data_IF_575857802587
#
_entry.id   IF_575857802587
#
_cell.length_a   1.000
_cell.length_b   1.000
_cell.length_c   1.000
_cell.angle_alpha   90.00
_cell.angle_beta   90.00
_cell.angle_gamma   90.00
#
_symmetry.space_group_name_H-M   'P 1'
#
loop_
_entity.id
_entity.type
_entity.pdbx_description
1 polymer ?
#
# COMPACT_ATOMS: atom_id res chain seq x y z
N UNK A 1 -37.75 -41.72 15.15
CA UNK A 1 -37.90 -41.48 13.54
C UNK A 1 -36.82 -40.52 13.53
N UNK A 2 -35.76 -40.52 12.78
CA UNK A 2 -34.74 -39.92 12.71
C UNK A 2 -34.44 -38.99 11.07
N UNK A 3 -35.51 -37.76 11.09
CA UNK A 3 -35.22 -37.44 9.88
C UNK A 3 -33.77 -37.29 9.29
N UNK A 4 -33.24 -38.19 8.44
CA UNK A 4 -31.99 -37.82 7.92
C UNK A 4 -31.68 -36.25 6.81
N UNK A 5 -31.18 -35.34 7.27
CA UNK A 5 -31.16 -34.35 6.22
C UNK A 5 -30.46 -34.76 4.99
N UNK A 6 -30.73 -34.70 4.05
CA UNK A 6 -29.94 -35.23 2.53
C UNK A 6 -29.08 -34.38 1.96
N UNK A 7 -27.85 -35.15 2.59
CA UNK A 7 -26.62 -34.85 2.42
C UNK A 7 -26.90 -33.71 0.81
N UNK A 8 -25.66 -32.17 0.55
CA UNK A 8 -25.89 -31.40 -0.65
C UNK A 8 -25.32 -31.95 -1.57
N UNK A 9 -25.79 -32.60 -3.20
CA UNK A 9 -25.41 -33.07 -4.27
C UNK A 9 -24.54 -32.15 -4.78
N UNK A 10 -23.46 -31.95 -4.31
CA UNK A 10 -21.77 -31.47 -4.95
C UNK A 10 -22.17 -31.63 -6.94
N UNK A 11 -22.99 -30.35 -6.95
CA UNK A 11 -23.03 -30.29 -8.33
C UNK A 11 -21.84 -29.51 -9.29
N UNK A 12 -20.83 -30.43 -9.38
CA UNK A 12 -19.48 -30.16 -10.32
C UNK A 12 -19.66 -28.67 -11.39
N UNK A 13 -20.87 -28.97 -12.12
CA UNK A 13 -20.70 -27.93 -12.62
C UNK A 13 -21.49 -26.67 -12.45
N UNK A 14 -21.73 -26.21 -11.04
CA UNK A 14 -21.65 -25.36 -10.12
C UNK A 14 -20.57 -24.99 -9.42
N UNK A 15 -19.65 -25.91 -9.10
CA UNK A 15 -18.00 -25.64 -8.71
C UNK A 15 -17.42 -25.04 -9.72
N UNK A 16 -17.08 -25.66 -10.84
CA UNK A 16 -16.58 -25.15 -11.90
C UNK A 16 -16.46 -23.61 -12.10
N UNK A 17 -18.32 -23.32 -12.63
CA UNK A 17 -18.51 -22.10 -12.84
C UNK A 17 -17.90 -21.02 -11.95
N UNK A 18 -18.09 -21.27 -10.26
CA UNK A 18 -17.58 -20.16 -9.13
C UNK A 18 -16.61 -20.55 -9.91
N UNK A 19 -15.68 -21.36 -9.64
CA UNK A 19 -13.87 -21.17 -10.41
C UNK A 19 -13.52 -20.66 -11.45
N UNK A 20 -14.02 -20.69 -12.31
CA UNK A 20 -14.43 -20.10 -13.88
C UNK A 20 -14.48 -18.39 -12.83
N UNK A 21 -15.88 -18.03 -12.90
CA UNK A 21 -15.76 -16.70 -12.27
C UNK A 21 -15.28 -16.07 -11.03
N UNK A 22 -14.24 -16.85 -10.48
CA UNK A 22 -13.91 -16.23 -9.15
C UNK A 22 -12.77 -15.04 -9.58
N UNK A 23 -11.79 -15.29 -10.26
CA UNK A 23 -11.00 -14.05 -10.96
C UNK A 23 -11.71 -13.29 -11.43
N UNK A 24 -12.83 -13.07 -11.86
CA UNK A 24 -14.01 -11.47 -12.54
C UNK A 24 -14.49 -11.24 -11.00
N UNK A 25 -14.31 -11.81 -10.21
CA UNK A 25 -14.74 -11.08 -8.89
C UNK A 25 -13.72 -9.72 -8.24
N UNK A 26 -12.33 -10.13 -9.11
CA UNK A 26 -11.44 -9.42 -8.84
C UNK A 26 -11.05 -8.57 -10.18
N UNK A 27 -11.81 -7.50 -10.31
CA UNK A 27 -11.75 -6.29 -11.39
C UNK A 27 -10.66 -6.07 -10.92
N UNK A 28 -10.51 -5.43 -10.23
CA UNK A 28 -9.31 -4.11 -10.05
C UNK A 28 -8.18 -5.03 -9.51
N UNK A 29 -7.91 -5.77 -8.69
CA UNK A 29 -6.74 -6.68 -8.89
C UNK A 29 -6.18 -7.07 -10.27
N UNK A 30 -6.69 -7.33 -11.39
CA UNK A 30 -6.57 -8.05 -12.31
C UNK A 30 -6.22 -6.69 -13.63
N UNK A 31 -6.89 -5.68 -13.48
CA UNK A 31 -6.62 -4.79 -14.03
C UNK A 31 -5.34 -3.82 -13.67
N UNK A 32 -5.26 -3.55 -12.55
CA UNK A 32 -3.70 -3.16 -11.94
C UNK A 32 -2.60 -4.13 -12.84
N UNK A 33 -2.89 -5.35 -12.54
CA UNK A 33 -1.41 -6.03 -13.33
C UNK A 33 -1.54 -6.44 -14.20
N UNK A 34 -2.95 -6.16 -15.07
CA UNK A 34 -2.81 -6.05 -16.64
C UNK A 34 -2.06 -4.77 -16.70
N UNK A 35 -2.69 -3.51 -16.06
CA UNK A 35 -2.12 -1.92 -16.77
C UNK A 35 -0.84 -1.91 -16.63
N UNK A 36 0.19 -2.61 -15.22
CA UNK A 36 1.24 -2.41 -14.99
C UNK A 36 1.98 -3.17 -15.57
N UNK A 37 1.54 -4.06 -16.69
CA UNK A 37 2.36 -5.21 -17.23
C UNK A 37 2.72 -4.84 -18.74
N UNK A 38 1.39 -4.17 -19.16
CA UNK A 38 1.10 -3.54 -20.46
C UNK A 38 2.14 -2.23 -20.03
N UNK A 39 1.96 -1.13 -19.14
CA UNK A 39 3.07 -0.33 -18.89
C UNK A 39 3.94 -0.21 -19.10
N UNK A 40 4.47 -1.09 -18.61
CA UNK A 40 5.72 -1.82 -18.39
C UNK A 40 6.18 -1.79 -19.66
N UNK A 41 5.87 -3.02 -20.43
CA UNK A 41 5.93 -3.91 -21.57
C UNK A 41 5.68 -2.54 -23.15
N UNK A 42 5.30 -1.85 -22.82
CA UNK A 42 4.91 -0.82 -23.94
C UNK A 42 6.51 0.14 -23.42
N UNK A 43 6.55 0.44 -22.25
CA UNK A 43 7.71 1.15 -22.07
C UNK A 43 8.85 0.81 -22.38
N UNK A 44 9.11 -0.47 -21.92
CA UNK A 44 10.62 -1.27 -22.48
C UNK A 44 10.57 -1.35 -23.90
N UNK A 45 9.45 -1.21 -24.37
CA UNK A 45 9.61 -1.15 -25.91
C UNK A 45 9.88 -0.03 -26.55
N UNK A 46 9.38 1.34 -26.08
CA UNK A 46 9.85 2.40 -26.56
C UNK A 46 10.79 2.99 -26.26
N UNK A 47 11.38 2.91 -25.30
CA UNK A 47 12.94 3.42 -24.56
C UNK A 47 13.98 2.51 -25.19
N UNK A 48 13.89 1.06 -25.87
CA UNK A 48 14.76 0.15 -26.53
C UNK A 48 15.24 -0.55 -25.45
N UNK A 49 16.64 -1.13 -26.39
CA UNK A 49 17.17 -2.20 -24.68
C UNK A 49 18.38 -1.35 -23.86
N UNK A 50 18.50 -0.14 -24.85
CA UNK A 50 20.22 0.24 -24.28
C UNK A 50 19.67 1.53 -23.19
N UNK A 51 18.46 1.63 -22.82
CA UNK A 51 17.83 2.21 -21.64
C UNK A 51 18.27 2.85 -20.50
N UNK A 52 19.14 4.36 -20.29
CA UNK A 52 19.40 4.48 -18.93
C UNK A 52 18.56 4.41 -17.81
N UNK A 53 19.24 4.40 -16.40
CA UNK A 53 18.07 4.84 -15.54
C UNK A 53 17.62 6.05 -15.30
N UNK A 54 18.07 7.10 -16.08
CA UNK A 54 18.07 8.33 -16.10
C UNK A 54 17.37 8.73 -17.18
N UNK A 55 16.55 7.74 -18.20
CA UNK A 55 15.62 7.95 -19.14
C UNK A 55 14.71 7.13 -18.41
N UNK A 56 14.64 6.45 -17.48
CA UNK A 56 13.79 5.86 -16.93
C UNK A 56 13.11 6.38 -15.53
N UNK A 57 13.66 7.05 -15.18
CA UNK A 57 13.19 7.90 -13.91
C UNK A 57 12.98 9.08 -14.48
N UNK A 58 12.92 9.64 -15.60
CA UNK A 58 11.59 10.39 -16.39
C UNK A 58 10.31 10.21 -16.46
N UNK A 59 9.97 8.94 -16.12
CA UNK A 59 8.50 8.11 -16.17
C UNK A 59 7.88 8.42 -14.68
N UNK A 60 9.21 8.18 -13.72
CA UNK A 60 8.71 8.28 -12.16
C UNK A 60 7.75 8.88 -11.46
N UNK A 61 7.38 9.43 -10.12
CA UNK A 61 6.80 9.93 -9.61
C UNK A 61 7.38 10.71 -8.76
N UNK A 62 7.37 11.80 -8.14
CA UNK A 62 8.45 11.99 -6.90
C UNK A 62 8.22 13.98 -7.15
N UNK A 63 8.60 14.53 -6.18
CA UNK A 63 8.73 15.57 -6.18
C UNK A 63 9.33 16.68 -7.47
N UNK A 64 10.79 15.96 -7.54
CA UNK A 64 11.27 16.63 -8.75
C UNK A 64 10.35 16.55 -10.02
N UNK A 65 9.45 15.56 -10.84
CA UNK A 65 8.85 15.88 -11.92
C UNK A 65 7.46 16.98 -11.46
N UNK A 66 7.06 16.87 -10.20
CA UNK A 66 5.65 17.86 -10.20
C UNK A 66 6.56 19.21 -10.26
N UNK A 67 7.77 19.24 -10.03
CA UNK A 67 8.43 20.95 -9.93
C UNK A 67 8.80 21.21 -11.52
N UNK A 68 8.82 20.20 -12.01
CA UNK A 68 9.56 20.31 -13.22
C UNK A 68 8.03 20.76 -14.46
N UNK A 69 7.01 20.42 -13.90
CA UNK A 69 5.69 21.11 -14.68
C UNK A 69 4.92 19.32 -15.31
N UNK A 70 5.55 18.14 -14.53
CA UNK A 70 5.42 17.12 -15.25
C UNK A 70 4.34 16.09 -14.00
N UNK A 71 2.77 17.02 -14.06
CA UNK A 71 2.02 16.02 -13.08
C UNK A 71 1.68 14.86 -13.68
N UNK A 72 1.95 14.51 -14.79
CA UNK A 72 1.48 13.23 -15.45
C UNK A 72 2.09 12.21 -15.41
N UNK A 73 3.54 12.57 -14.21
CA UNK A 73 4.23 11.56 -13.53
C UNK A 73 3.70 10.82 -12.71
N UNK A 74 3.12 11.64 -11.80
CA UNK A 74 2.35 10.58 -10.92
C UNK A 74 1.23 9.80 -11.27
N UNK A 75 0.82 9.45 -12.56
CA UNK A 75 -0.17 8.25 -13.31
C UNK A 75 1.20 7.51 -14.02
N UNK A 76 2.04 7.90 -15.22
CA UNK A 76 3.20 7.30 -15.17
C UNK A 76 3.48 6.36 -14.24
N UNK A 77 4.34 6.85 -13.69
CA UNK A 77 5.39 5.88 -12.31
C UNK A 77 4.24 5.11 -11.82
N UNK A 78 3.04 5.15 -10.90
CA UNK A 78 2.27 4.51 -10.25
C UNK A 78 1.57 2.74 -10.88
N UNK A 79 1.81 2.77 -12.62
CA UNK A 79 2.05 1.86 -13.30
C UNK A 79 3.07 0.98 -13.28
N UNK A 80 3.92 1.74 -13.74
CA UNK A 80 5.33 1.37 -13.92
C UNK A 80 5.79 0.75 -12.48
N UNK A 81 7.15 -0.32 -12.50
CA UNK A 81 7.65 -0.48 -11.86
C UNK A 81 9.46 -0.85 -11.82
N UNK A 82 9.89 -0.40 -10.71
CA UNK A 82 11.64 0.09 -10.63
C UNK A 82 12.16 -0.86 -11.95
N UNK A 83 13.00 -0.64 -12.33
CA UNK A 83 14.11 -1.16 -13.55
C UNK A 83 12.92 -1.46 -14.42
N UNK A 84 11.69 -1.45 -14.63
CA UNK A 84 10.71 -1.92 -16.00
C UNK A 84 10.67 -3.75 -15.31
N UNK A 85 10.62 -4.24 -14.21
CA UNK A 85 10.86 -5.29 -13.65
C UNK A 85 9.50 -6.06 -13.05
N UNK A 86 8.61 -7.05 -13.46
CA UNK A 86 7.69 -7.44 -12.72
C UNK A 86 7.67 -8.65 -11.74
N UNK A 87 7.44 -9.26 -10.77
CA UNK A 87 6.13 -8.17 -10.34
C UNK A 87 6.39 -7.59 -9.52
N UNK A 88 4.68 -7.21 -9.27
CA UNK A 88 4.46 -6.30 -8.00
C UNK A 88 4.32 -6.69 -6.88
N UNK A 89 4.59 -5.90 -6.14
CA UNK A 89 4.74 -6.02 -4.55
C UNK A 89 3.46 -6.73 -4.04
N UNK A 90 3.51 -7.91 -3.27
CA UNK A 90 2.52 -8.99 -2.71
C UNK A 90 1.38 -8.29 -2.18
N UNK A 91 1.90 -7.42 -1.25
CA UNK A 91 1.02 -6.74 -0.27
C UNK A 91 0.32 -5.59 -0.95
N UNK A 92 0.74 -4.99 -2.58
CA UNK A 92 -0.11 -4.18 -2.67
C UNK A 92 -1.73 -5.13 -3.42
N UNK A 93 -0.85 -6.45 -3.97
CA UNK A 93 -2.17 -7.18 -4.59
C UNK A 93 -3.34 -7.65 -3.35
N UNK A 94 -2.66 -7.74 -2.48
CA UNK A 94 -3.25 -8.35 -1.07
C UNK A 94 -4.09 -7.23 -0.76
N UNK A 95 -3.77 -5.96 -0.84
CA UNK A 95 -4.60 -4.95 -0.13
C UNK A 95 -5.91 -4.91 -0.86
N UNK A 96 -5.51 -4.45 -1.96
CA UNK A 96 -6.66 -4.60 -3.56
C UNK A 96 -7.70 -5.86 -3.09
N UNK A 97 -7.42 -6.54 -3.20
CA UNK A 97 -8.09 -8.07 -3.16
C UNK A 97 -9.02 -8.44 -1.94
N UNK A 98 -8.12 -7.74 -1.09
CA UNK A 98 -8.87 -8.20 0.46
C UNK A 98 -10.07 -6.36 0.10
N UNK A 99 -9.47 -5.70 -0.29
CA UNK A 99 -10.91 -4.69 -0.20
C UNK A 99 -11.78 -4.55 -0.83
N UNK A 100 -11.39 -4.78 -2.11
CA UNK A 100 -12.67 -5.10 -3.59
C UNK A 100 -13.49 -6.40 -2.93
N UNK A 101 -13.06 -7.07 -2.03
CA UNK A 101 -13.75 -8.56 -2.06
C UNK A 101 -15.22 -7.70 -0.98
N UNK A 102 -14.98 -6.83 -0.24
CA UNK A 102 -16.02 -6.52 0.62
C UNK A 102 -16.45 -5.29 0.14
N UNK A 103 -16.38 -4.19 -0.44
CA UNK A 103 -16.50 -2.70 -0.90
C UNK A 103 -16.79 -2.77 -2.37
N UNK A 104 -16.71 -3.97 -2.93
CA UNK A 104 -17.04 -3.54 -4.59
C UNK A 104 -16.17 -3.27 -5.42
N UNK A 105 -15.75 -3.44 -6.73
CA UNK A 105 -14.96 -2.86 -7.70
C UNK A 105 -14.35 -1.19 -7.66
N UNK A 106 -16.12 -0.56 -7.68
CA UNK A 106 -15.57 0.96 -7.69
C UNK A 106 -14.69 1.66 -6.73
N UNK A 107 -15.23 1.24 -5.28
CA UNK A 107 -14.84 1.39 -4.20
C UNK A 107 -13.25 1.44 -3.90
N UNK A 108 -12.93 0.25 -4.25
CA UNK A 108 -11.08 -0.42 -4.37
C UNK A 108 -10.64 0.64 -5.16
N UNK A 109 -11.20 0.62 -6.70
CA UNK A 109 -10.47 1.59 -8.02
C UNK A 109 -9.97 3.11 -6.86
N UNK A 110 -10.80 3.50 -6.77
CA UNK A 110 -11.40 5.42 -5.95
C UNK A 110 -9.89 5.09 -4.46
N UNK A 111 -10.03 4.18 -3.82
CA UNK A 111 -8.96 4.17 -2.91
C UNK A 111 -7.60 3.84 -3.52
N UNK A 112 -7.91 2.84 -4.09
CA UNK A 112 -6.38 2.33 -4.55
C UNK A 112 -5.68 3.65 -5.67
N UNK A 113 -6.21 4.14 -6.56
CA UNK A 113 -6.16 5.70 -6.97
C UNK A 113 -6.20 7.19 -6.26
N UNK A 114 -7.10 7.30 -5.56
CA UNK A 114 -7.42 8.24 -4.76
C UNK A 114 -6.06 8.10 -3.90
N UNK A 115 -5.81 7.04 -2.59
CA UNK A 115 -4.70 6.72 -1.91
C UNK A 115 -3.24 7.06 -2.20
N UNK A 116 -3.18 6.14 -3.20
CA UNK A 116 -1.78 6.48 -4.13
C UNK A 116 -1.13 8.12 -4.70
N UNK A 117 -2.50 8.76 -5.22
CA UNK A 117 -2.06 10.22 -5.26
C UNK A 117 -1.78 10.62 -4.52
N UNK A 118 -3.05 11.20 -3.26
CA UNK A 118 -2.87 12.00 -2.19
C UNK A 118 -1.85 11.12 -1.39
N UNK A 119 -1.55 10.35 -1.13
CA UNK A 119 -0.37 9.49 0.17
C UNK A 119 1.40 10.25 -1.03
N UNK A 120 1.23 10.52 -2.19
CA UNK A 120 2.39 11.02 -2.92
C UNK A 120 2.46 12.19 -2.84
N UNK A 121 1.06 13.22 -2.93
CA UNK A 121 0.73 14.29 -2.98
C UNK A 121 1.10 14.80 -1.44
N UNK A 122 1.01 13.90 -0.40
CA UNK A 122 1.41 14.61 1.00
C UNK A 122 2.61 14.52 1.30
N UNK A 123 3.45 13.23 0.54
CA UNK A 123 5.05 13.13 1.20
C UNK A 123 5.93 14.45 0.23
N UNK A 124 5.14 14.74 -0.97
CA UNK A 124 5.60 15.76 -2.24
C UNK A 124 5.53 17.04 -1.15
N UNK A 125 4.29 17.54 -0.31
CA UNK A 125 4.57 18.70 0.65
C UNK A 125 5.00 18.86 1.31
N UNK A 126 5.39 17.39 2.07
CA UNK A 126 6.04 17.64 3.40
C UNK A 126 7.83 17.37 2.69
N UNK A 127 8.23 17.07 1.94
CA UNK A 127 9.77 17.48 1.19
C UNK A 127 9.62 18.66 0.70
N UNK A 128 9.03 19.11 0.43
CA UNK A 128 8.90 20.47 -0.86
C UNK A 128 9.79 21.49 0.47
N UNK A 129 9.65 22.06 1.92
CA UNK A 129 10.13 23.23 2.17
C UNK A 129 11.08 22.30 2.88
N UNK A 130 11.96 21.04 2.56
CA UNK A 130 12.91 20.72 3.12
C UNK A 130 13.78 20.55 2.01
N UNK A 131 13.55 20.52 1.03
CA UNK A 131 14.80 20.06 -0.29
C UNK A 131 15.70 21.07 -0.34
N UNK A 132 15.86 22.58 0.12
CA UNK A 132 16.95 22.94 0.11
C UNK A 132 17.75 23.45 1.22
N UNK A 133 17.12 22.36 2.57
CA UNK A 133 17.73 22.74 4.09
C UNK A 133 18.48 22.26 4.11
N UNK A 134 19.60 22.14 5.23
CA UNK A 134 20.98 21.56 5.89
C UNK A 134 20.80 19.83 5.85
N UNK A 135 19.50 19.55 6.22
CA UNK A 135 19.01 18.52 6.90
C UNK A 135 19.13 17.10 5.47
N UNK A 136 20.73 16.95 5.44
CA UNK A 136 20.96 15.76 4.00
C UNK A 136 19.89 14.83 3.86
N UNK A 137 19.40 13.43 4.95
CA UNK A 137 18.10 12.75 4.15
C UNK A 137 17.43 13.60 3.76
N UNK A 138 16.62 14.56 4.34
CA UNK A 138 15.24 15.05 3.44
C UNK A 138 15.48 15.55 2.30
N UNK A 139 16.92 16.25 1.76
CA UNK A 139 17.17 16.63 0.78
C UNK A 139 17.32 15.78 0.00
N UNK A 140 17.84 15.12 0.30
CA UNK A 140 18.18 13.41 -0.90
C UNK A 140 16.82 12.76 -1.21
N UNK A 141 15.90 12.69 0.03
CA UNK A 141 14.75 12.05 -0.37
C UNK A 141 13.57 12.88 -1.02
N UNK A 142 13.94 14.84 -1.02
CA UNK A 142 13.27 15.07 -1.89
C UNK A 142 13.78 15.08 -2.87
N UNK A 143 14.86 14.77 -3.83
CA UNK A 143 15.30 14.68 -4.93
C UNK A 143 14.98 12.76 -5.52
N UNK A 144 14.45 12.22 -4.74
CA UNK A 144 14.29 10.91 -5.26
C UNK A 144 12.91 10.48 -5.89
N UNK A 145 12.92 9.87 -6.83
CA UNK A 145 12.26 9.10 -7.95
C UNK A 145 11.72 7.84 -7.54
N UNK A 146 10.39 7.72 -7.73
CA UNK A 146 9.57 6.22 -7.07
C UNK A 146 8.46 5.96 -8.08
N UNK A 147 8.80 4.48 -8.19
CA UNK A 147 7.57 3.62 -8.98
C UNK A 147 6.63 2.85 -8.45
N UNK A 148 5.54 2.29 -9.09
CA UNK A 148 4.78 1.35 -8.72
C UNK A 148 3.22 1.65 -8.07
N UNK A 149 2.79 0.79 -7.41
CA UNK A 149 1.47 1.14 -6.77
C UNK A 149 1.29 0.98 -5.27
N UNK A 150 2.56 0.76 -4.93
CA UNK A 150 2.20 0.33 -3.38
C UNK A 150 1.75 0.84 -2.21
N UNK A 151 1.72 2.48 -2.39
CA UNK A 151 0.89 3.77 -2.05
C UNK A 151 -0.23 3.21 -1.91
N UNK A 152 -1.15 2.85 -2.84
CA UNK A 152 -2.44 2.58 -3.11
C UNK A 152 -2.67 1.33 -2.47
N UNK A 153 -1.79 0.18 -2.56
CA UNK A 153 -2.25 -0.89 -1.82
C UNK A 153 -2.08 -0.86 -0.57
N UNK A 154 -1.53 -0.08 0.45
CA UNK A 154 -1.07 0.32 1.74
C UNK A 154 -2.60 0.99 1.85
N UNK A 155 -2.82 2.23 1.17
CA UNK A 155 -4.47 2.82 1.15
C UNK A 155 -5.70 1.66 1.43
N UNK A 156 -5.64 0.23 0.02
CA UNK A 156 -6.97 -0.16 0.42
C UNK A 156 -6.28 -1.21 1.52
N UNK A 157 -5.60 -1.40 1.81
CA UNK A 157 -5.11 -2.22 3.43
C UNK A 157 -6.36 -1.19 4.72
N UNK A 158 -5.67 -0.64 4.26
CA UNK A 158 -6.01 0.90 5.51
C UNK A 158 -8.00 0.79 5.45
N UNK A 159 -8.32 1.08 4.03
CA UNK A 159 -9.82 1.00 4.02
C UNK A 159 -9.72 -0.30 4.19
N UNK A 160 -9.70 -1.51 3.93
CA UNK A 160 -10.41 -2.88 4.50
C UNK A 160 -10.51 -2.91 6.21
N UNK A 161 -9.76 -2.19 7.02
CA UNK A 161 -9.42 -2.43 8.28
C UNK A 161 -11.23 -1.88 8.89
N UNK A 162 -11.92 -1.68 8.15
CA UNK A 162 -13.03 -0.71 7.90
C UNK A 162 -14.12 -1.56 8.36
N UNK A 163 -14.29 -3.08 7.38
CA UNK A 163 -15.13 -3.73 6.79
C UNK A 163 -14.47 -5.03 7.96
N UNK A 164 -13.53 -5.06 9.23
CA UNK A 164 -13.04 -5.45 10.23
C UNK A 164 -13.95 -5.53 11.46
N UNK A 165 -14.05 -6.88 12.40
CA UNK A 165 -14.66 -6.94 13.76
C UNK A 165 -13.78 -5.86 14.22
N UNK A 166 -14.40 -5.06 15.38
CA UNK A 166 -13.64 -3.94 16.30
C UNK A 166 -12.27 -4.42 16.70
N UNK A 167 -12.31 -6.04 17.27
CA UNK A 167 -10.66 -5.76 17.82
C UNK A 167 -9.93 -6.41 16.55
N UNK A 168 -10.07 -6.97 15.85
CA UNK A 168 -9.29 -7.11 14.52
C UNK A 168 -9.17 -6.18 13.90
N UNK A 169 -9.76 -5.21 13.92
CA UNK A 169 -9.86 -3.84 13.13
C UNK A 169 -8.46 -3.01 13.96
N UNK A 170 -8.98 -2.51 15.53
CA UNK A 170 -7.94 -2.20 15.95
C UNK A 170 -6.04 -2.95 16.06
N UNK A 171 -6.30 -4.39 16.10
CA UNK A 171 -4.94 -4.70 16.28
C UNK A 171 -4.08 -4.44 14.71
N UNK A 172 -4.73 -4.87 13.88
CA UNK A 172 -4.27 -4.29 12.41
C UNK A 172 -4.00 -3.02 12.69
N UNK A 173 -4.87 -2.43 12.74
CA UNK A 173 -4.37 -0.62 12.56
C UNK A 173 -2.98 -0.61 13.71
N UNK A 174 -2.97 -0.79 15.12
CA UNK A 174 -1.83 -0.73 16.10
C UNK A 174 -0.74 -1.40 15.35
N UNK A 175 -0.98 -2.25 14.79
CA UNK A 175 0.21 -3.24 14.76
C UNK A 175 1.05 -2.65 13.47
N UNK A 176 0.14 -2.68 12.31
CA UNK A 176 1.10 -1.83 10.67
C UNK A 176 1.09 -0.74 11.29
N UNK A 177 0.54 0.27 11.96
CA UNK A 177 1.00 2.10 12.49
C UNK A 177 2.13 1.85 13.10
N UNK A 178 2.69 0.50 13.94
CA UNK A 178 4.05 0.37 14.78
C UNK A 178 5.01 -0.13 13.85
N UNK A 179 4.40 -0.84 12.84
CA UNK A 179 5.41 -1.17 12.17
C UNK A 179 6.17 -0.04 10.74
N UNK A 180 6.05 0.67 10.53
CA UNK A 180 6.19 1.87 9.72
C UNK A 180 7.41 2.76 10.60
N UNK A 181 7.44 3.13 11.76
CA UNK A 181 8.39 4.01 12.55
C UNK A 181 9.94 3.25 12.21
N UNK A 182 10.14 1.87 12.42
CA UNK A 182 11.00 1.16 11.94
C UNK A 182 12.10 1.33 10.46
N UNK A 183 11.38 1.19 9.36
CA UNK A 183 12.14 1.20 8.23
C UNK A 183 12.18 3.02 8.05
N UNK A 184 11.24 3.64 8.26
CA UNK A 184 11.71 5.22 9.18
C UNK A 184 12.73 5.36 9.61
N UNK A 185 12.98 4.59 10.58
CA UNK A 185 14.29 5.28 11.31
C UNK A 185 15.47 4.42 10.86
N UNK A 186 15.66 3.56 9.88
CA UNK A 186 16.10 2.44 10.02
C UNK A 186 17.19 2.34 8.34
N UNK A 187 15.82 2.17 7.25
CA UNK A 187 16.19 2.38 5.81
C UNK A 187 16.13 3.47 5.40
N UNK A 188 15.15 4.43 5.21
CA UNK A 188 15.40 6.20 5.03
C UNK A 188 14.92 6.40 3.66
N UNK A 189 14.11 4.86 3.28
CA UNK A 189 13.66 5.36 1.51
C UNK A 189 12.61 5.53 1.20
N UNK A 190 11.90 6.58 0.40
CA UNK A 190 11.00 7.30 0.36
C UNK A 190 9.49 6.64 0.40
N UNK A 191 9.17 5.31 0.12
CA UNK A 191 8.25 4.83 0.76
C UNK A 191 7.93 4.31 2.00
N UNK A 192 9.14 4.63 2.68
CA UNK A 192 8.92 4.82 4.35
C UNK A 192 8.06 5.55 4.99
N UNK A 193 7.88 7.07 3.80
CA UNK A 193 7.14 8.15 4.21
C UNK A 193 5.78 8.03 3.30
N UNK A 194 6.14 7.62 2.03
CA UNK A 194 4.80 7.46 0.98
C UNK A 194 3.74 5.93 1.71
N UNK A 195 3.91 5.05 2.25
CA UNK A 195 3.41 3.66 2.69
C UNK A 195 2.51 3.86 4.09
N UNK A 196 3.16 4.91 5.19
CA UNK A 196 2.45 5.34 6.00
C UNK A 196 1.45 6.32 5.64
N UNK A 197 1.22 7.30 4.82
CA UNK A 197 0.65 8.07 4.35
C UNK A 197 -0.98 7.25 3.51
N UNK A 198 -0.49 6.73 2.47
CA UNK A 198 -1.28 5.75 2.02
C UNK A 198 -1.80 5.18 2.53
N UNK A 199 -1.21 4.45 3.91
CA UNK A 199 -2.29 3.71 5.03
C UNK A 199 -2.81 4.46 5.47
N UNK A 200 -3.10 5.80 5.97
CA UNK A 200 -3.50 6.66 6.93
C UNK A 200 -4.74 7.40 6.24
N UNK A 201 -4.74 8.02 4.88
CA UNK A 201 -5.91 8.08 3.81
C UNK A 201 -6.36 7.04 3.88
N UNK A 202 -5.74 5.69 3.64
CA UNK A 202 -7.16 4.18 3.96
C UNK A 202 -8.12 4.29 4.48
N UNK A 203 -7.19 4.46 5.83
CA UNK A 203 -7.97 4.30 6.98
C UNK A 203 -9.40 5.21 7.01
N UNK A 204 -8.77 6.87 6.36
CA UNK A 204 -10.18 8.08 6.59
C UNK A 204 -11.09 7.76 5.08
N UNK A 205 -10.48 7.28 3.89
CA UNK A 205 -11.66 7.04 2.99
C UNK A 205 -12.54 5.91 3.38
N UNK A 206 -11.76 4.43 4.17
CA UNK A 206 -12.75 3.39 4.29
C UNK A 206 -13.82 3.92 5.63
N UNK A 207 -13.31 4.50 6.43
CA UNK A 207 -14.18 5.08 7.54
C UNK A 207 -15.98 5.63 6.43
N UNK A 208 -15.34 6.75 5.85
CA UNK A 208 -16.32 7.17 5.48
C UNK A 208 -16.92 6.48 3.77
N UNK A 209 -15.93 5.25 3.25
CA UNK A 209 -17.10 4.89 1.84
C UNK A 209 -17.33 3.46 2.80
N UNK A 210 -17.35 2.72 3.88
CA UNK A 210 -17.85 1.66 4.72
C UNK A 210 -19.39 2.04 5.17
N UNK A 211 -19.42 3.29 5.39
CA UNK A 211 -20.63 4.27 6.05
C UNK A 211 -21.90 3.13 6.54
N UNK A 212 -22.18 2.72 7.16
CA UNK A 212 -23.17 2.15 8.06
C UNK A 212 -22.74 3.44 9.56
N UNK A 213 -23.86 3.52 10.19
CA UNK A 213 -23.44 3.52 11.52
C UNK A 213 -22.21 3.81 12.48
N UNK A 214 -21.52 4.38 13.23
CA UNK A 214 -20.56 3.90 14.02
C UNK A 214 -21.50 2.26 15.06
N UNK A 215 -20.65 1.15 14.79
CA UNK A 215 -21.01 0.29 15.37
C UNK A 215 -21.00 0.47 17.15
N UNK A 216 -22.24 0.11 17.36
CA UNK A 216 -21.94 0.23 19.34
C UNK A 216 -20.92 -0.11 20.10
N UNK A 217 -20.05 -1.54 19.41
CA UNK A 217 -18.79 -2.25 19.76
C UNK A 217 -17.77 -0.77 19.84
N UNK A 218 -17.35 -0.09 18.75
CA UNK A 218 -16.70 1.07 19.01
C UNK A 218 -16.66 1.92 20.39
N UNK A 219 -17.82 2.04 20.89
CA UNK A 219 -17.60 2.67 22.35
C UNK A 219 -17.66 1.95 23.46
N UNK A 220 -17.57 0.22 23.20
CA UNK A 220 -17.57 -0.57 24.22
C UNK A 220 -16.17 -0.22 25.05
N UNK A 221 -15.96 0.07 26.20
CA UNK A 221 -14.65 -0.10 27.13
C UNK A 221 -14.42 -1.38 26.58
N UNK A 222 -12.35 -0.88 26.44
CA UNK A 222 -11.40 -2.22 26.28
C UNK A 222 -11.64 -3.30 27.61
N UNK A 223 -11.60 -4.35 27.39
CA UNK A 223 -11.56 -5.82 28.21
C UNK A 223 -9.89 -5.48 28.10
N UNK A 224 -9.43 -5.92 29.38
CA UNK A 224 -7.62 -6.33 29.82
C UNK A 224 -7.24 -7.32 28.83
N UNK A 225 -7.90 -8.24 28.36
CA UNK A 225 -7.49 -9.20 27.19
C UNK A 225 -6.79 -8.18 26.31
N UNK A 226 -8.00 -7.39 25.68
CA UNK A 226 -8.00 -6.89 24.33
C UNK A 226 -6.37 -5.78 24.54
N UNK A 227 -6.25 -5.33 25.99
CA UNK A 227 -5.41 -4.37 25.86
C UNK A 227 -3.90 -5.08 25.67
N UNK A 228 -3.97 -6.59 26.40
CA UNK A 228 -2.70 -7.27 26.04
C UNK A 228 -2.48 -7.61 24.56
N UNK A 229 -3.62 -7.98 24.26
CA UNK A 229 -3.73 -8.22 22.62
C UNK A 229 -3.09 -7.07 21.46
N UNK A 230 -3.84 -5.82 22.10
CA UNK A 230 -2.70 -4.59 21.32
C UNK A 230 -1.63 -4.08 21.81
N UNK A 231 -1.01 -4.61 23.21
CA UNK A 231 0.07 -4.78 23.05
C UNK A 231 1.44 -5.59 22.50
N UNK A 232 0.88 -6.64 22.34
CA UNK A 232 1.72 -7.96 21.81
C UNK A 232 1.76 -7.28 20.11
N UNK A 233 0.41 -6.92 19.59
CA UNK A 233 0.58 -6.52 18.14
C UNK A 233 0.94 -5.42 18.15
N UNK A 234 1.40 -4.27 19.27
CA UNK A 234 2.36 -3.13 18.88
C UNK A 234 3.83 -3.39 18.88
N UNK A 235 4.06 -4.78 19.97
CA UNK A 235 5.44 -5.11 19.56
C UNK A 235 6.22 -6.24 18.90
N UNK A 236 5.16 -6.80 17.96
CA UNK A 236 5.64 -7.90 17.02
C UNK A 236 5.56 -6.62 15.75
N UNK A 237 4.59 -5.03 15.79
CA UNK A 237 4.71 -4.59 14.67
C UNK A 237 5.97 -3.98 14.22
N UNK A 238 6.61 -3.26 16.19
CA UNK A 238 7.47 -2.32 16.06
C UNK A 238 8.60 -3.22 15.57
N UNK A 239 8.78 -4.31 16.49
CA UNK A 239 9.76 -5.45 16.12
C UNK A 239 10.38 -5.96 14.75
N UNK A 240 9.04 -6.28 13.46
CA UNK A 240 8.72 -6.40 12.55
C UNK A 240 9.43 -5.01 11.61
N UNK A 241 8.99 -4.25 12.22
CA UNK A 241 9.77 -2.56 11.36
C UNK A 241 11.10 -2.30 11.93
N UNK A 242 11.44 -2.69 12.80
CA UNK A 242 13.22 -2.82 12.68
C UNK A 242 14.26 -3.93 12.08
N UNK A 243 13.49 -4.91 12.35
CA UNK A 243 13.99 -5.58 11.52
C UNK A 243 13.71 -5.63 10.26
N UNK A 244 12.64 -5.45 9.69
CA UNK A 244 12.65 -4.99 8.05
C UNK A 244 13.62 -3.53 7.78
N UNK A 245 13.41 -2.82 8.48
CA UNK A 245 14.00 -1.33 8.49
C UNK A 245 15.79 -1.70 8.59
N UNK A 246 16.12 -2.10 9.04
CA UNK A 246 17.47 -2.82 9.46
C UNK A 246 17.85 -3.94 8.24
N UNK A 247 17.29 -4.79 8.14
CA UNK A 247 17.64 -5.76 6.74
C UNK A 247 17.23 -4.77 5.23
N UNK A 248 16.51 -4.51 4.89
CA UNK A 248 16.31 -3.67 4.15
C UNK A 248 17.25 -3.52 3.22
N UNK A 249 18.19 -2.62 3.69
CA UNK A 249 19.21 -1.65 3.19
C UNK A 249 18.73 -0.35 3.22
N UNK A 250 19.27 0.77 2.76
CA UNK A 250 18.46 2.15 2.08
C UNK A 250 19.46 3.10 2.08
N UNK A 251 19.35 4.42 2.44
CA UNK A 251 20.30 5.50 2.47
C UNK A 251 20.70 5.90 4.06
N UNK A 252 20.23 5.12 5.26
CA UNK A 252 19.96 5.28 6.53
C UNK A 252 18.60 6.76 6.71
N UNK A 253 18.48 6.40 7.76
CA UNK A 253 17.43 6.72 8.59
C UNK A 253 17.46 8.70 8.24
N UNK A 254 16.65 9.70 8.88
CA UNK A 254 16.77 10.38 9.64
C UNK A 254 17.56 10.94 10.56
N UNK A 255 18.05 10.34 11.34
CA UNK A 255 19.34 10.46 12.10
C UNK A 255 20.87 9.68 11.94
N UNK A 256 20.56 9.41 10.47
CA UNK A 256 21.69 8.20 10.19
C UNK A 256 22.06 6.94 11.02
N UNK A 257 20.58 6.48 11.35
CA UNK A 257 20.78 4.87 11.78
C UNK A 257 20.60 3.54 10.63
N UNK A 258 21.53 3.25 10.30
CA UNK A 258 21.06 1.73 9.51
C UNK A 258 22.22 1.46 8.90
N UNK A 259 22.02 0.76 8.13
CA UNK A 259 23.29 -0.25 7.41
C UNK A 259 23.69 0.13 6.07
N UNK A 260 23.03 1.41 5.89
CA UNK A 260 23.09 2.34 4.74
C UNK A 260 23.62 4.05 5.34
N UNK A 261 23.51 3.68 6.60
CA UNK A 261 24.14 5.09 7.10
C UNK A 261 25.63 5.10 6.80
N UNK A 262 25.95 6.20 5.83
CA UNK A 262 27.55 5.67 5.71
C UNK A 262 28.12 7.28 6.83
#
# INVERSE_FOLDING_TARGET
>A
MTLTRPRPRYDGRRLARSLLRAPLDYRVVLLTVATSAVATAWATRALGPDVTTTEVDRLGFGLPPLLDGRPWALLSGMFLVEALTLPLPLFTLLGIALYEHVARHWRAAVVLVGGQLAGVLVVCGLLYPLRHGDWAWARDLAGTIDFGMSVGGFATLGAWTAHLPVAWRRRLRVGLSCYFPGPLLFSGLVYDLTHPAGWAIGIGLGAVLASGAPHPADRTPRRPSETIGLVVVAAVGALAGVVLGWGGGGSGGPFGWGPGAG
#
